data_IF_979549331501
#
_entry.id   IF_979549331501
#
_cell.length_a   1.000
_cell.length_b   1.000
_cell.length_c   1.000
_cell.angle_alpha   90.00
_cell.angle_beta   90.00
_cell.angle_gamma   90.00
#
_symmetry.space_group_name_H-M   'P 1'
#
loop_
_entity.id
_entity.type
_entity.pdbx_description
1 polymer ?
#
# COMPACT_ATOMS: atom_id res chain seq x y z
N UNK A 1 43.11 33.82 9.68
CA UNK A 1 41.90 35.37 9.76
C UNK A 1 41.27 34.83 8.21
N UNK A 2 40.60 34.81 7.94
CA UNK A 2 40.11 34.99 6.19
C UNK A 2 39.05 35.90 6.35
N UNK A 3 39.62 36.84 5.44
CA UNK A 3 38.56 38.19 5.35
C UNK A 3 36.98 38.17 4.44
N UNK A 4 36.08 38.56 5.19
CA UNK A 4 34.50 38.88 5.40
C UNK A 4 33.94 39.79 4.08
N UNK A 5 35.30 40.05 2.99
CA UNK A 5 34.48 41.00 2.10
C UNK A 5 34.24 40.52 0.76
N UNK A 6 33.34 39.51 0.14
CA UNK A 6 33.06 39.09 -0.86
C UNK A 6 31.53 38.48 -0.66
N UNK A 7 30.68 38.64 -0.22
CA UNK A 7 29.10 39.22 -0.10
C UNK A 7 28.95 39.40 -1.43
N UNK A 8 29.00 38.77 -2.46
CA UNK A 8 28.24 39.00 -4.16
C UNK A 8 26.94 38.33 -4.02
N UNK A 9 25.62 39.01 -2.98
CA UNK A 9 24.31 38.26 -3.35
C UNK A 9 24.05 38.64 -4.97
N UNK A 10 23.56 37.49 -5.12
CA UNK A 10 22.84 36.76 -6.62
C UNK A 10 21.92 37.37 -5.84
N UNK A 11 21.14 38.10 -6.56
CA UNK A 11 19.75 38.57 -6.98
C UNK A 11 18.58 37.59 -7.44
N UNK A 12 18.23 36.76 -7.38
CA UNK A 12 17.41 35.75 -7.94
C UNK A 12 16.22 36.80 -8.24
N UNK A 13 16.42 36.58 -9.39
CA UNK A 13 15.23 37.49 -10.32
C UNK A 13 14.20 36.75 -10.62
N UNK A 14 12.92 37.09 -9.73
CA UNK A 14 12.11 35.57 -9.70
C UNK A 14 11.37 36.07 -11.12
N UNK A 15 11.49 34.69 -12.04
CA UNK A 15 10.38 34.30 -12.98
C UNK A 15 9.06 34.12 -12.60
N UNK A 16 8.43 34.74 -12.22
CA UNK A 16 6.83 34.19 -11.90
C UNK A 16 6.39 34.11 -13.32
N UNK A 17 6.83 32.83 -14.04
CA UNK A 17 5.83 32.44 -15.05
C UNK A 17 4.51 31.80 -14.17
N UNK A 18 3.16 32.55 -14.35
CA UNK A 18 1.77 32.17 -13.87
C UNK A 18 2.23 30.44 -14.65
N UNK A 19 1.97 29.47 -13.65
CA UNK A 19 1.78 27.86 -13.99
C UNK A 19 0.08 28.02 -14.57
N UNK A 20 0.12 28.85 -15.81
CA UNK A 20 -1.19 28.50 -16.57
C UNK A 20 -1.72 26.48 -16.03
N UNK A 21 -2.35 26.91 -15.10
CA UNK A 21 -3.45 25.66 -14.62
C UNK A 21 -3.70 24.97 -16.06
N UNK A 22 -2.96 23.59 -16.44
CA UNK A 22 -3.37 23.48 -17.54
C UNK A 22 -4.38 22.45 -16.21
N UNK A 23 -5.62 22.24 -17.03
CA UNK A 23 -6.93 21.97 -16.61
C UNK A 23 -6.37 20.36 -17.78
N UNK A 24 -5.85 19.16 -17.21
CA UNK A 24 -5.71 18.23 -17.96
C UNK A 24 -7.54 18.15 -17.68
N UNK A 25 -7.54 17.31 -18.68
CA UNK A 25 -8.84 16.59 -19.60
C UNK A 25 -9.13 15.79 -18.59
N UNK A 26 -10.14 15.33 -17.46
CA UNK A 26 -9.94 14.55 -17.03
C UNK A 26 -10.41 12.71 -17.69
N UNK A 27 -9.37 12.08 -17.61
CA UNK A 27 -9.56 10.85 -18.33
C UNK A 27 -11.41 10.38 -18.19
N UNK A 28 -11.84 9.86 -19.17
CA UNK A 28 -13.55 9.64 -19.17
C UNK A 28 -13.41 8.40 -18.48
N UNK A 29 -13.81 8.01 -17.00
CA UNK A 29 -13.28 6.94 -16.04
C UNK A 29 -14.44 6.37 -16.16
N UNK A 30 -14.98 4.94 -16.71
CA UNK A 30 -16.35 4.24 -16.78
C UNK A 30 -15.87 3.37 -15.92
N UNK A 31 -16.66 3.35 -14.63
CA UNK A 31 -16.16 2.44 -13.26
C UNK A 31 -17.38 1.70 -13.31
N UNK A 32 -18.05 0.25 -12.70
CA UNK A 32 -18.96 -0.90 -12.33
C UNK A 32 -18.30 -0.46 -11.18
N UNK A 33 -19.22 -0.14 -9.93
CA UNK A 33 -19.43 -0.54 -9.12
C UNK A 33 -19.55 -2.10 -8.03
N UNK A 34 -20.10 -2.36 -8.96
CA UNK A 34 -20.55 -3.79 -8.44
C UNK A 34 -19.00 -4.96 -8.26
N UNK A 35 -18.03 -4.44 -9.71
CA UNK A 35 -16.91 -4.92 -9.77
C UNK A 35 -15.66 -4.76 -9.08
N UNK A 36 -15.91 -3.49 -8.69
CA UNK A 36 -15.37 -2.41 -7.34
C UNK A 36 -15.39 -3.22 -5.65
N UNK A 37 -16.90 -3.54 -6.05
CA UNK A 37 -17.36 -4.50 -4.64
C UNK A 37 -16.45 -5.78 -4.70
N UNK A 38 -16.81 -6.81 -5.75
CA UNK A 38 -16.14 -7.63 -5.86
C UNK A 38 -14.41 -7.98 -5.77
N UNK A 39 -14.05 -6.89 -6.50
CA UNK A 39 -12.61 -6.97 -6.14
C UNK A 39 -12.21 -6.24 -4.26
N UNK A 40 -12.66 -5.98 -4.05
CA UNK A 40 -12.82 -5.54 -2.18
C UNK A 40 -12.34 -6.66 -2.06
N UNK A 41 -13.63 -7.31 -1.96
CA UNK A 41 -13.77 -8.63 -1.11
C UNK A 41 -12.81 -10.29 -1.07
N UNK A 42 -12.50 -9.69 -2.80
CA UNK A 42 -11.94 -10.64 -3.17
C UNK A 42 -10.36 -10.24 -2.69
N UNK A 43 -9.87 -9.30 -2.81
CA UNK A 43 -8.22 -8.79 -2.47
C UNK A 43 -8.33 -8.65 -0.48
N UNK A 44 -9.23 -8.51 0.02
CA UNK A 44 -9.41 -9.04 1.06
C UNK A 44 -9.49 -10.38 1.48
N UNK A 45 -9.80 -11.15 1.26
CA UNK A 45 -9.90 -12.50 1.17
C UNK A 45 -8.56 -13.14 0.92
N UNK A 46 -7.80 -12.72 0.05
CA UNK A 46 -6.12 -13.23 -0.69
C UNK A 46 -5.60 -12.48 1.10
N UNK A 47 -5.78 -11.46 1.07
CA UNK A 47 -4.71 -10.92 2.75
C UNK A 47 -4.97 -11.48 3.83
N UNK A 48 -6.34 -11.81 4.07
CA UNK A 48 -6.15 -12.89 5.29
C UNK A 48 -5.59 -14.53 4.97
N UNK A 49 -5.61 -14.46 3.53
CA UNK A 49 -5.02 -16.16 3.04
C UNK A 49 -3.66 -16.29 3.08
N UNK A 50 -3.14 -15.13 2.74
CA UNK A 50 -1.35 -14.67 2.60
C UNK A 50 -1.62 -14.30 4.41
N UNK A 51 -1.96 -13.90 5.32
CA UNK A 51 -1.57 -13.81 6.87
C UNK A 51 -1.61 -15.25 7.32
N UNK A 52 -2.86 -16.00 6.97
CA UNK A 52 -2.76 -16.99 7.59
C UNK A 52 -1.74 -18.44 7.14
N UNK A 53 -1.22 -18.10 5.82
CA UNK A 53 0.29 -18.67 5.62
C UNK A 53 1.48 -18.58 6.46
N UNK A 54 1.69 -17.38 6.64
CA UNK A 54 2.83 -16.78 7.50
C UNK A 54 2.19 -17.30 9.38
N UNK A 55 1.65 -17.42 9.40
CA UNK A 55 1.14 -17.99 10.99
C UNK A 55 1.47 -19.54 10.66
N UNK A 56 1.20 -20.54 9.65
CA UNK A 56 1.25 -21.93 10.10
C UNK A 56 3.08 -21.88 9.02
N UNK A 57 3.82 -20.74 8.35
CA UNK A 57 5.25 -20.87 8.27
C UNK A 57 6.05 -20.73 9.88
N UNK A 58 5.74 -19.73 10.74
CA UNK A 58 5.80 -20.06 12.33
C UNK A 58 5.72 -21.47 12.75
N UNK A 59 4.64 -21.75 12.76
CA UNK A 59 4.43 -23.10 13.37
C UNK A 59 4.96 -24.45 13.10
N UNK A 60 4.97 -24.58 11.75
CA UNK A 60 5.91 -25.80 10.95
C UNK A 60 7.81 -25.16 11.38
N UNK A 61 8.38 -24.15 11.45
CA UNK A 61 9.45 -23.88 11.98
C UNK A 61 9.92 -24.48 13.20
N UNK A 62 9.03 -24.46 14.30
CA UNK A 62 9.20 -24.86 15.90
C UNK A 62 9.03 -26.12 15.40
N UNK A 63 8.30 -27.00 14.63
CA UNK A 63 8.81 -28.51 14.17
C UNK A 63 10.15 -28.85 14.09
N UNK A 64 11.50 -27.76 13.68
CA UNK A 64 12.57 -28.25 13.46
C UNK A 64 13.29 -28.20 14.55
N UNK A 65 12.93 -28.06 16.00
CA UNK A 65 13.93 -27.58 16.67
C UNK A 65 14.21 -29.27 17.26
N UNK A 66 12.98 -30.07 17.46
CA UNK A 66 13.64 -31.31 17.90
C UNK A 66 14.09 -32.26 16.80
N UNK A 67 14.02 -32.25 15.28
CA UNK A 67 14.80 -32.65 14.26
C UNK A 67 16.24 -32.58 14.50
N UNK A 68 16.88 -31.42 14.78
CA UNK A 68 18.35 -30.80 14.91
C UNK A 68 18.95 -31.17 16.20
N UNK A 69 18.07 -31.45 17.48
CA UNK A 69 18.11 -31.58 18.73
C UNK A 69 19.64 -30.94 18.81
N UNK A 70 20.12 -31.52 20.19
CA UNK A 70 21.75 -30.27 20.76
C UNK A 70 22.49 -30.24 19.87
N UNK A 71 23.04 -30.69 18.70
CA UNK A 71 24.58 -30.84 17.67
C UNK A 71 23.71 -29.89 17.02
N UNK A 72 22.45 -29.84 16.31
CA UNK A 72 22.24 -28.69 15.41
C UNK A 72 21.73 -27.47 16.01
N UNK A 73 21.31 -27.13 17.23
CA UNK A 73 20.49 -26.12 17.75
C UNK A 73 21.12 -24.91 17.53
N UNK A 74 22.21 -24.47 17.01
CA UNK A 74 22.70 -23.17 16.49
C UNK A 74 22.10 -22.52 15.08
N UNK A 75 22.14 -24.21 14.44
CA UNK A 75 21.51 -24.42 13.10
C UNK A 75 19.52 -24.11 12.69
N UNK A 76 18.94 -24.72 13.96
CA UNK A 76 17.81 -24.94 14.44
C UNK A 76 17.29 -22.75 14.58
N UNK A 77 18.48 -22.73 15.62
CA UNK A 77 17.91 -21.05 15.68
C UNK A 77 18.03 -20.44 14.88
N UNK A 78 19.42 -20.56 13.89
CA UNK A 78 19.31 -19.69 12.79
C UNK A 78 18.13 -19.98 11.19
N UNK A 79 17.43 -20.88 11.09
CA UNK A 79 16.24 -21.52 10.39
C UNK A 79 15.45 -20.75 11.00
N UNK A 80 14.84 -20.75 12.47
CA UNK A 80 13.72 -20.17 13.00
C UNK A 80 13.68 -18.50 12.87
N UNK A 81 14.89 -17.87 12.95
CA UNK A 81 15.21 -16.78 13.16
C UNK A 81 14.47 -16.27 11.61
N UNK A 82 15.39 -17.04 10.50
CA UNK A 82 15.55 -17.11 9.04
C UNK A 82 13.82 -16.72 8.42
N UNK A 83 13.45 -17.80 9.40
CA UNK A 83 11.46 -18.15 9.10
C UNK A 83 10.90 -16.95 9.50
N UNK A 84 11.07 -16.99 10.70
CA UNK A 84 10.52 -15.86 11.02
C UNK A 84 10.42 -14.50 10.67
N UNK A 85 11.88 -14.03 10.36
CA UNK A 85 12.22 -12.88 9.35
C UNK A 85 11.08 -12.81 7.90
N UNK A 86 10.77 -14.46 7.42
CA UNK A 86 9.91 -14.34 6.65
C UNK A 86 8.84 -13.90 6.94
N UNK A 87 8.30 -14.74 7.73
CA UNK A 87 6.73 -14.77 8.05
C UNK A 87 6.33 -13.09 8.35
N UNK A 88 7.04 -12.81 8.76
CA UNK A 88 6.94 -11.04 9.32
C UNK A 88 6.83 -10.52 7.96
N UNK A 89 7.79 -10.25 7.09
CA UNK A 89 7.62 -9.74 5.08
C UNK A 89 6.18 -10.15 4.38
N UNK A 90 5.89 -11.31 4.62
CA UNK A 90 4.51 -11.94 4.19
C UNK A 90 3.68 -11.14 5.12
N UNK A 91 3.11 -11.06 6.32
CA UNK A 91 2.53 -10.66 7.02
C UNK A 91 2.67 -8.78 6.92
N UNK A 92 3.48 -8.10 6.56
CA UNK A 92 3.74 -6.94 6.02
C UNK A 92 2.55 -6.86 4.24
N UNK A 93 3.03 -7.88 3.12
CA UNK A 93 2.30 -7.73 2.15
C UNK A 93 1.23 -8.26 2.22
N UNK A 94 0.33 -9.01 3.81
CA UNK A 94 -0.71 -9.24 3.40
C UNK A 94 -1.48 -8.27 4.03
N UNK A 95 -1.31 -7.15 5.01
CA UNK A 95 -1.19 -5.76 5.46
C UNK A 95 -1.47 -4.19 4.26
N UNK A 96 -0.48 -4.60 3.28
CA UNK A 96 -0.99 -4.13 2.42
C UNK A 96 -1.90 -4.27 1.02
N UNK A 97 -1.92 -5.91 1.07
CA UNK A 97 -2.87 -6.12 0.20
C UNK A 97 -4.57 -5.60 0.80
N UNK A 98 -4.64 -5.83 1.95
CA UNK A 98 -6.06 -5.30 2.85
C UNK A 98 -6.02 -3.96 2.62
N UNK A 99 -5.20 -3.09 2.72
CA UNK A 99 -5.22 -1.78 2.56
C UNK A 99 -5.57 -1.27 1.23
N UNK A 100 -5.13 -2.39 0.26
CA UNK A 100 -5.89 -2.33 -1.13
C UNK A 100 -7.36 -2.63 -1.13
N UNK A 101 -7.20 -3.64 -0.57
CA UNK A 101 -9.02 -4.22 -0.74
C UNK A 101 -9.70 -2.62 0.30
N UNK A 102 -9.03 -2.65 1.10
CA UNK A 102 -10.10 -1.20 1.35
C UNK A 102 -10.22 0.00 0.49
N UNK A 103 -9.08 0.47 0.27
CA UNK A 103 -8.87 1.53 -1.17
C UNK A 103 -10.03 1.23 -2.35
N UNK A 104 -10.08 -0.16 -2.61
CA UNK A 104 -10.40 -0.29 -3.29
C UNK A 104 -12.66 0.02 -3.17
N UNK A 105 -12.60 -0.47 -1.91
CA UNK A 105 -14.40 -0.20 -0.89
C UNK A 105 -14.27 1.41 -1.03
N UNK A 106 -13.48 2.61 -0.24
CA UNK A 106 -13.89 3.14 -1.07
C UNK A 106 -14.28 3.70 -1.61
N UNK A 107 -13.35 3.74 -2.63
CA UNK A 107 -13.44 4.18 -4.03
C UNK A 107 -14.69 3.76 -4.68
N UNK A 108 -15.56 2.80 -4.74
CA UNK A 108 -16.78 2.27 -4.84
C UNK A 108 -17.82 3.10 -3.89
N UNK A 109 -17.46 3.65 -3.29
CA UNK A 109 -18.13 4.83 -2.49
C UNK A 109 -18.54 5.87 -3.36
N UNK A 110 -17.22 6.31 -3.19
CA UNK A 110 -17.01 7.57 -3.98
C UNK A 110 -17.62 7.74 -5.52
N UNK A 111 -17.95 6.67 -6.22
CA UNK A 111 -18.47 6.81 -7.53
C UNK A 111 -19.25 6.71 -7.38
N UNK A 112 -20.22 5.80 -6.64
CA UNK A 112 -21.56 5.65 -6.33
C UNK A 112 -22.26 6.92 -5.70
N UNK A 113 -21.72 7.78 -4.89
CA UNK A 113 -22.15 9.51 -4.18
C UNK A 113 -22.00 10.07 -5.39
N UNK A 114 -20.98 9.60 -6.63
CA UNK A 114 -20.68 10.90 -7.52
C UNK A 114 -21.48 10.79 -8.59
N UNK A 115 -22.03 9.78 -9.11
CA UNK A 115 -23.35 9.25 -9.94
C UNK A 115 -24.67 9.80 -9.23
N UNK A 116 -25.01 9.28 -8.20
CA UNK A 116 -26.10 9.72 -7.45
C UNK A 116 -26.66 11.00 -7.50
N UNK A 117 -25.12 11.73 -7.02
CA UNK A 117 -25.18 13.76 -7.07
C UNK A 117 -25.39 13.81 -8.51
N UNK A 118 -24.73 13.39 -9.61
CA UNK A 118 -24.86 13.44 -10.88
C UNK A 118 -26.30 13.50 -11.41
N UNK A 119 -26.68 12.52 -11.06
CA UNK A 119 -28.46 12.19 -11.67
C UNK A 119 -29.12 12.84 -10.69
N UNK A 120 -28.94 13.46 -9.60
CA UNK A 120 -29.98 14.01 -9.17
C UNK A 120 -29.71 16.09 -9.55
N UNK A 121 -28.58 16.05 -10.13
CA UNK A 121 -28.61 17.50 -10.61
C UNK A 121 -29.03 17.44 -12.41
N UNK A 122 -28.97 16.22 -12.73
CA UNK A 122 -29.75 16.20 -14.36
C UNK A 122 -31.17 16.01 -14.24
N UNK A 123 -31.70 15.54 -13.12
CA UNK A 123 -33.60 15.55 -12.31
C UNK A 123 -33.91 17.07 -12.49
N UNK A 124 -32.51 17.76 -11.95
CA UNK A 124 -32.84 19.03 -11.39
C UNK A 124 -33.58 20.26 -12.56
N UNK A 125 -32.85 19.87 -13.85
CA UNK A 125 -32.98 20.53 -15.11
C UNK A 125 -34.19 20.27 -15.83
#
# INVERSE_FOLDING_TARGET
MINSSDLHCPTIRGNRHARRSRRMPMSQVSVDPAALRTASLGTRAVGEDIATHALAGRADASLLAPVFGIIGAEFAAAAAMVTDRHCREIEQLAARIQTLGDGLHGARAVYTDTDDNSAAQIVAI
#
